data_IF_599578198834
#
_entry.id   IF_599578198834
#
_cell.length_a   1.000
_cell.length_b   1.000
_cell.length_c   1.000
_cell.angle_alpha   90.00
_cell.angle_beta   90.00
_cell.angle_gamma   90.00
#
_symmetry.space_group_name_H-M   'P 1'
#
loop_
_entity.id
_entity.type
_entity.pdbx_description
1 polymer ?
#
# COMPACT_ATOMS: atom_id res chain seq x y z
N UNK A 1 -25.34 37.60 6.28
CA UNK A 1 -24.48 36.85 7.33
C UNK A 1 -25.21 35.15 6.95
N UNK A 2 -26.26 34.87 6.66
CA UNK A 2 -26.36 33.58 6.39
C UNK A 2 -26.20 32.87 5.23
N UNK A 3 -26.06 33.90 4.16
CA UNK A 3 -25.46 33.77 2.60
C UNK A 3 -24.07 33.67 2.47
N UNK A 4 -23.41 34.09 3.36
CA UNK A 4 -21.79 33.95 4.05
C UNK A 4 -21.34 32.58 4.09
N UNK A 5 -21.87 32.02 5.37
CA UNK A 5 -21.79 30.67 5.92
C UNK A 5 -22.03 29.22 5.11
N UNK A 6 -22.93 29.89 4.12
CA UNK A 6 -23.39 28.81 2.88
C UNK A 6 -21.80 28.65 2.02
N UNK A 7 -21.67 29.99 1.00
CA UNK A 7 -20.47 29.63 0.67
C UNK A 7 -19.34 29.55 1.20
N UNK A 8 -19.01 29.79 2.67
CA UNK A 8 -17.62 29.04 3.31
C UNK A 8 -17.98 27.17 3.08
N UNK A 9 -18.70 26.93 3.46
CA UNK A 9 -19.38 25.47 3.86
C UNK A 9 -18.96 24.74 2.78
N UNK A 10 -19.18 25.23 1.58
CA UNK A 10 -19.04 24.43 0.35
C UNK A 10 -17.74 24.83 -0.15
N UNK A 11 -17.27 25.76 0.06
CA UNK A 11 -15.78 25.84 -0.36
C UNK A 11 -14.61 24.74 0.59
N UNK A 12 -15.44 24.97 1.85
CA UNK A 12 -14.52 23.54 2.52
C UNK A 12 -15.14 22.52 2.35
N UNK A 13 -16.25 21.58 1.78
CA UNK A 13 -16.73 20.50 2.01
C UNK A 13 -16.27 19.58 0.83
N UNK A 14 -16.06 20.16 -0.44
CA UNK A 14 -15.47 19.85 -1.22
C UNK A 14 -14.27 19.41 -1.48
N UNK A 15 -13.24 20.24 -1.24
CA UNK A 15 -11.76 19.86 -0.81
C UNK A 15 -11.82 18.47 0.44
N UNK A 16 -12.53 18.59 1.76
CA UNK A 16 -12.73 18.06 2.81
C UNK A 16 -13.13 16.38 2.42
N UNK A 17 -14.33 16.45 1.37
CA UNK A 17 -14.66 15.44 0.71
C UNK A 17 -13.83 14.69 -0.50
N UNK A 18 -12.98 15.52 -1.08
CA UNK A 18 -11.82 15.05 -1.74
C UNK A 18 -10.78 14.46 -1.34
N UNK A 19 -10.40 14.60 -0.07
CA UNK A 19 -9.25 14.35 1.13
C UNK A 19 -9.73 13.36 1.42
N UNK A 20 -10.83 13.02 1.82
CA UNK A 20 -11.37 11.50 2.43
C UNK A 20 -11.23 10.80 1.27
N UNK A 21 -12.29 10.87 0.15
CA UNK A 21 -11.69 9.91 -1.11
C UNK A 21 -10.59 9.21 -1.01
N UNK A 22 -9.60 10.17 -1.09
CA UNK A 22 -8.04 9.69 -1.71
C UNK A 22 -7.57 8.82 -0.13
N UNK A 23 -8.02 9.17 1.03
CA UNK A 23 -7.50 8.30 2.11
C UNK A 23 -8.42 6.95 1.98
N UNK A 24 -9.67 7.19 1.67
CA UNK A 24 -9.93 6.00 1.49
C UNK A 24 -9.59 4.90 0.99
N UNK A 25 -9.39 5.79 -0.93
CA UNK A 25 -8.67 4.83 -1.87
C UNK A 25 -7.24 4.27 -1.33
N UNK A 26 -6.69 5.63 -0.99
CA UNK A 26 -4.93 4.47 -0.32
C UNK A 26 -5.23 3.31 0.52
N UNK A 27 -6.21 3.67 1.42
CA UNK A 27 -6.36 2.59 2.21
C UNK A 27 -6.88 1.09 1.93
N UNK A 28 -8.11 0.70 0.73
CA UNK A 28 -8.24 -0.12 0.13
C UNK A 28 -6.99 -0.28 -0.73
N UNK A 29 -6.15 0.39 -1.90
CA UNK A 29 -5.59 -0.17 -2.35
C UNK A 29 -4.19 -1.01 -1.65
N UNK A 30 -4.09 -0.03 -0.18
CA UNK A 30 -3.32 -0.83 0.49
C UNK A 30 -3.61 -2.37 0.46
N UNK A 31 -4.32 -2.40 1.33
CA UNK A 31 -5.95 -3.74 1.12
C UNK A 31 -5.02 -4.30 0.57
N UNK A 32 -5.47 -4.35 -0.89
CA UNK A 32 -5.34 -5.01 -1.99
C UNK A 32 -3.96 -5.65 -1.85
N UNK A 33 -3.21 -4.74 -1.65
CA UNK A 33 -1.46 -5.10 -2.09
C UNK A 33 -1.47 -6.26 -1.21
N UNK A 34 -1.61 -6.25 0.49
CA UNK A 34 -1.17 -6.79 1.44
C UNK A 34 -1.88 -8.04 1.12
N UNK A 35 -3.25 -8.22 0.63
CA UNK A 35 -3.83 -9.57 0.61
C UNK A 35 -2.94 -10.40 -0.60
N UNK A 36 -2.62 -9.44 -1.86
CA UNK A 36 -2.13 -10.23 -2.64
C UNK A 36 -0.51 -10.15 -2.40
N UNK A 37 0.34 -9.70 -1.47
CA UNK A 37 1.31 -10.32 -0.99
C UNK A 37 1.20 -11.81 -0.08
N UNK A 38 0.38 -11.35 0.68
CA UNK A 38 0.12 -12.62 1.50
C UNK A 38 -0.09 -14.29 0.77
N UNK A 39 -0.85 -13.78 -0.38
CA UNK A 39 -1.43 -14.83 -1.22
C UNK A 39 0.29 -15.32 -2.16
N UNK A 40 0.52 -14.79 -2.46
CA UNK A 40 2.22 -14.54 -2.96
C UNK A 40 3.04 -15.54 -2.20
N UNK A 41 3.20 -15.00 -0.92
CA UNK A 41 3.43 -15.68 0.33
C UNK A 41 3.36 -16.84 0.39
N UNK A 42 2.32 -17.25 0.82
CA UNK A 42 1.72 -18.53 1.17
C UNK A 42 1.99 -19.48 0.15
N UNK A 43 1.69 -19.28 -1.25
CA UNK A 43 2.16 -19.90 -2.36
C UNK A 43 3.75 -20.11 -2.36
N UNK A 44 4.70 -19.49 -1.92
CA UNK A 44 5.95 -19.81 -1.83
C UNK A 44 6.52 -20.49 -0.69
N UNK A 45 4.93 -20.59 0.63
CA UNK A 45 5.15 -21.71 1.76
C UNK A 45 5.94 -21.12 2.77
N UNK A 46 5.89 -20.02 2.62
CA UNK A 46 6.36 -18.68 3.90
C UNK A 46 5.24 -18.91 4.94
N UNK A 47 6.01 -18.77 5.90
CA UNK A 47 5.06 -18.83 7.52
C UNK A 47 5.57 -17.13 8.21
N UNK A 48 4.31 -16.56 8.95
CA UNK A 48 4.39 -15.67 10.15
C UNK A 48 4.44 -14.38 9.08
N UNK A 49 4.22 -14.48 8.05
CA UNK A 49 4.06 -13.01 7.23
C UNK A 49 3.89 -11.80 8.06
N UNK A 50 4.99 -11.00 8.16
CA UNK A 50 4.81 -9.27 8.57
C UNK A 50 4.82 -8.66 6.86
N UNK A 51 3.97 -7.72 6.90
CA UNK A 51 4.06 -6.89 5.75
C UNK A 51 4.19 -5.43 6.08
N UNK A 52 5.01 -4.53 5.70
CA UNK A 52 5.60 -3.27 6.16
C UNK A 52 5.59 -2.45 4.41
N UNK A 53 4.58 -1.68 4.46
CA UNK A 53 5.10 -0.13 3.60
C UNK A 53 6.25 0.19 4.05
N UNK A 54 6.99 0.69 2.42
CA UNK A 54 8.26 0.99 2.40
C UNK A 54 7.88 2.21 1.79
N UNK A 55 7.69 3.61 1.78
CA UNK A 55 7.46 4.64 0.96
C UNK A 55 8.40 5.10 0.57
N UNK A 56 9.73 4.75 0.65
CA UNK A 56 11.42 5.69 0.69
C UNK A 56 11.88 4.28 0.23
N UNK A 57 11.67 3.08 -0.43
CA UNK A 57 12.45 1.95 -0.47
C UNK A 57 13.72 2.34 -1.93
N UNK A 58 14.66 2.27 -2.04
CA UNK A 58 15.60 2.72 -3.43
C UNK A 58 15.44 2.00 -4.49
N UNK A 59 14.72 3.42 -5.38
CA UNK A 59 14.13 2.78 -6.69
C UNK A 59 12.84 4.13 -6.92
N UNK A 60 12.09 4.09 -5.51
CA UNK A 60 10.88 4.93 -5.86
C UNK A 60 10.75 6.17 -6.52
N UNK A 61 12.00 6.52 -7.00
CA UNK A 61 12.00 8.07 -7.32
C UNK A 61 11.89 7.78 -9.19
N UNK A 62 11.76 6.67 -9.93
CA UNK A 62 11.83 6.52 -10.94
C UNK A 62 11.00 5.53 -11.70
N UNK A 63 9.94 4.70 -11.01
CA UNK A 63 9.18 3.62 -11.10
C UNK A 63 7.60 4.20 -11.09
N UNK A 64 7.29 4.84 -12.01
CA UNK A 64 5.61 5.04 -12.07
C UNK A 64 4.66 4.40 -11.86
N UNK A 65 4.22 4.31 -10.26
CA UNK A 65 2.98 3.73 -9.63
C UNK A 65 3.32 2.10 -9.30
N UNK A 66 4.70 1.87 -9.22
CA UNK A 66 5.04 0.57 -8.31
C UNK A 66 4.99 1.36 -6.13
N UNK A 67 4.43 0.42 -5.98
CA UNK A 67 4.47 0.41 -4.37
C UNK A 67 5.46 -0.37 -3.83
N UNK A 68 5.92 0.00 -3.01
CA UNK A 68 7.08 -1.28 -2.28
C UNK A 68 6.82 -0.91 -0.65
N UNK A 69 7.24 -2.89 -0.45
CA UNK A 69 6.90 -2.79 0.46
C UNK A 69 8.36 -4.02 1.04
N UNK A 70 8.34 -4.25 2.51
CA UNK A 70 8.91 -5.12 2.79
C UNK A 70 8.61 -5.88 3.52
N UNK A 71 8.74 -7.22 3.07
CA UNK A 71 8.06 -8.61 4.01
C UNK A 71 9.16 -9.21 4.76
N UNK A 72 8.51 -9.90 5.81
CA UNK A 72 9.57 -10.86 6.88
C UNK A 72 8.41 -11.48 7.07
N UNK A 73 9.45 -13.03 7.26
CA UNK A 73 8.60 -14.19 7.04
C UNK A 73 9.79 -15.34 8.02
N UNK A 74 9.03 -16.51 7.74
CA UNK A 74 9.77 -17.50 8.07
C UNK A 74 9.79 -18.52 7.24
N UNK A 75 10.65 -18.87 6.43
CA UNK A 75 10.97 -20.09 5.61
C UNK A 75 10.75 -21.53 6.08
N UNK A 76 11.07 -22.50 5.23
CA UNK A 76 10.78 -23.63 5.58
C UNK A 76 12.07 -24.41 6.64
N UNK A 77 12.89 -23.47 6.44
CA UNK A 77 14.06 -23.86 7.74
C UNK A 77 14.17 -23.30 9.09
N UNK A 78 12.56 -22.65 8.95
CA UNK A 78 12.19 -22.00 10.30
C UNK A 78 13.15 -20.70 10.79
N UNK A 79 14.00 -20.02 9.46
CA UNK A 79 14.64 -18.66 9.85
C UNK A 79 14.20 -17.92 9.33
N UNK A 80 14.14 -16.52 10.43
CA UNK A 80 13.57 -15.11 9.50
C UNK A 80 13.89 -14.37 8.60
N UNK A 81 13.46 -14.19 7.40
CA UNK A 81 13.84 -13.77 6.55
C UNK A 81 13.28 -12.35 6.37
N UNK A 82 13.86 -11.25 6.00
CA UNK A 82 13.67 -10.19 5.28
C UNK A 82 13.60 -9.84 3.75
N UNK A 83 12.43 -9.75 2.83
CA UNK A 83 12.71 -9.30 1.46
C UNK A 83 12.09 -8.51 1.00
N UNK A 84 12.05 -7.42 0.13
CA UNK A 84 11.73 -6.30 -0.27
C UNK A 84 10.79 -6.66 -1.29
N UNK A 85 9.34 -6.56 -1.62
CA UNK A 85 8.71 -6.40 -2.91
C UNK A 85 7.96 -5.09 -3.39
N UNK A 86 7.69 -5.43 -4.66
CA UNK A 86 7.26 -4.40 -5.69
C UNK A 86 5.17 -5.00 -5.60
N UNK A 87 4.66 -4.17 -5.79
CA UNK A 87 3.32 -4.37 -6.65
C UNK A 87 2.78 -3.43 -7.22
N UNK A 88 2.01 -4.05 -8.50
CA UNK A 88 1.45 -2.66 -9.29
C UNK A 88 0.26 -3.48 -9.33
N UNK A 89 -0.96 -2.58 -9.82
CA UNK A 89 -2.23 -2.33 -9.89
C UNK A 89 -2.06 -4.15 -10.81
N UNK A 90 -1.35 -4.00 -12.22
CA UNK A 90 -1.60 -4.91 -13.25
C UNK A 90 -0.59 -5.91 -13.40
N UNK A 91 0.74 -6.06 -12.64
CA UNK A 91 1.78 -7.04 -13.10
C UNK A 91 2.13 -7.76 -11.63
N UNK A 92 1.51 -7.53 -10.51
CA UNK A 92 1.16 -8.43 -9.46
C UNK A 92 2.24 -8.35 -8.60
N UNK A 93 2.93 -9.26 -7.92
CA UNK A 93 3.76 -8.77 -6.92
C UNK A 93 5.14 -9.59 -7.41
N UNK A 94 6.55 -8.27 -7.36
CA UNK A 94 7.51 -8.72 -7.82
C UNK A 94 8.39 -9.00 -6.34
N UNK A 95 9.18 -9.56 -6.36
CA UNK A 95 10.51 -10.08 -5.32
C UNK A 95 11.46 -9.60 -5.63
N UNK A 96 12.09 -9.03 -5.01
CA UNK A 96 13.67 -8.58 -5.19
C UNK A 96 14.19 -9.46 -4.43
N UNK A 97 15.34 -10.19 -4.96
CA UNK A 97 16.17 -11.42 -4.12
C UNK A 97 17.30 -10.38 -3.66
#
# INVERSE_FOLDING_TARGET
MMLFIKSTIEAIGLPVVGLVIVVVMRVAIHRLDVSRIFTAARRKGWKDVVVKWDPFAPGFLFENGERHYVVTFRDRSMQSRTRRCKTGLLTGVFWAD
#
